data_IF_269365190722
#
_entry.id   IF_269365190722
#
_cell.length_a   1.000
_cell.length_b   1.000
_cell.length_c   1.000
_cell.angle_alpha   90.00
_cell.angle_beta   90.00
_cell.angle_gamma   90.00
#
_symmetry.space_group_name_H-M   'P 1'
#
loop_
_entity.id
_entity.type
_entity.pdbx_description
1 polymer ?
#
# COMPACT_ATOMS: atom_id res chain seq x y z
N UNK A 1 12.61 -2.25 15.72
CA UNK A 1 13.90 -1.25 15.49
C UNK A 1 14.62 -1.61 14.00
N UNK A 2 13.75 -2.27 12.86
CA UNK A 2 14.50 -2.74 12.36
C UNK A 2 13.55 -1.96 10.64
N UNK A 3 12.23 -0.92 11.43
CA UNK A 3 11.54 -0.16 10.23
C UNK A 3 11.94 0.37 10.01
N UNK A 4 13.12 1.51 11.00
CA UNK A 4 13.29 2.80 10.87
C UNK A 4 14.74 3.37 9.70
N UNK A 5 15.57 1.84 9.86
CA UNK A 5 16.42 2.04 8.19
C UNK A 5 16.11 1.82 6.93
N UNK A 6 14.26 1.52 7.09
CA UNK A 6 13.94 0.88 5.29
C UNK A 6 13.69 2.42 4.50
N UNK A 7 12.65 2.94 5.39
CA UNK A 7 11.44 3.71 4.37
C UNK A 7 12.06 4.95 5.54
N UNK A 8 12.06 5.00 7.07
CA UNK A 8 11.40 5.52 7.84
C UNK A 8 12.12 7.39 7.11
N UNK A 9 13.43 7.20 7.43
CA UNK A 9 14.29 8.71 6.40
C UNK A 9 13.50 8.64 5.03
N UNK A 10 13.40 8.00 4.07
CA UNK A 10 12.28 8.24 3.13
C UNK A 10 11.34 8.63 3.16
N UNK A 11 10.77 8.28 3.76
CA UNK A 11 9.08 9.12 4.34
C UNK A 11 9.44 10.48 4.81
N UNK A 12 9.97 10.56 5.72
CA UNK A 12 10.77 12.20 6.25
C UNK A 12 11.26 12.77 5.23
N UNK A 13 11.90 12.64 4.16
CA UNK A 13 12.47 13.57 3.07
C UNK A 13 11.38 13.36 2.26
N UNK A 14 10.01 12.60 2.21
CA UNK A 14 9.27 12.20 0.57
C UNK A 14 9.97 11.86 -0.33
N UNK A 15 10.68 11.00 -0.31
CA UNK A 15 11.48 10.49 -1.56
C UNK A 15 10.33 8.93 -1.74
N UNK A 16 9.99 8.24 -0.33
CA UNK A 16 8.63 7.56 -0.58
C UNK A 16 7.67 8.65 0.24
N UNK A 17 6.37 8.21 -0.52
CA UNK A 17 4.98 8.68 -0.22
C UNK A 17 4.09 7.46 0.46
N UNK A 18 3.35 7.37 1.24
CA UNK A 18 2.57 6.61 2.03
C UNK A 18 1.33 7.03 1.22
N UNK A 19 0.64 6.19 0.71
CA UNK A 19 -0.63 6.34 0.50
C UNK A 19 -1.72 5.12 0.95
N UNK A 20 -2.09 5.51 2.19
CA UNK A 20 -3.08 4.53 3.16
C UNK A 20 -4.35 4.58 2.86
N UNK A 21 -5.04 2.92 2.54
CA UNK A 21 -6.19 3.19 2.41
C UNK A 21 -6.96 2.04 3.41
N UNK A 22 -7.79 2.75 4.58
CA UNK A 22 -8.26 2.25 5.68
C UNK A 22 -9.87 1.87 5.37
N UNK A 23 -10.23 1.40 4.39
CA UNK A 23 -11.57 1.33 4.39
C UNK A 23 -12.46 0.25 5.45
N UNK A 24 -12.11 0.35 6.83
CA UNK A 24 -12.66 -0.41 8.42
C UNK A 24 -12.76 1.43 9.17
N UNK A 25 -12.78 2.47 8.70
CA UNK A 25 -13.04 3.43 9.25
C UNK A 25 -11.97 4.08 9.71
N UNK A 26 -10.98 3.87 9.49
CA UNK A 26 -9.26 4.13 9.54
C UNK A 26 -8.70 3.98 11.44
N UNK A 27 -9.75 3.10 11.58
CA UNK A 27 -9.34 2.54 12.85
C UNK A 27 -7.54 1.74 13.37
N UNK A 28 -7.39 1.10 12.14
CA UNK A 28 -6.77 0.10 12.30
C UNK A 28 -5.12 1.05 12.30
N UNK A 29 -5.22 2.00 10.83
CA UNK A 29 -4.28 2.55 10.17
C UNK A 29 -3.94 3.95 10.80
N UNK A 30 -5.15 4.55 11.46
CA UNK A 30 -5.05 5.85 11.69
C UNK A 30 -3.74 6.67 12.60
N UNK A 31 -3.39 5.36 13.82
CA UNK A 31 -2.62 6.33 14.10
C UNK A 31 -0.93 6.48 13.33
N UNK A 32 -0.85 5.79 12.71
CA UNK A 32 -0.10 6.03 11.37
C UNK A 32 0.01 7.55 10.53
N UNK A 33 -1.24 7.55 10.65
CA UNK A 33 -1.59 8.99 9.67
C UNK A 33 -0.82 10.19 9.24
N UNK A 34 0.00 10.80 10.16
CA UNK A 34 0.95 12.01 10.37
C UNK A 34 2.04 11.52 9.34
N UNK A 35 2.30 10.09 8.93
CA UNK A 35 3.43 9.68 8.42
C UNK A 35 3.19 9.28 7.05
N UNK A 36 1.77 8.93 6.46
CA UNK A 36 1.45 9.20 5.24
C UNK A 36 1.22 10.58 4.43
N UNK A 37 1.46 10.35 3.29
CA UNK A 37 0.97 11.69 1.91
C UNK A 37 -0.23 11.62 1.92
N UNK A 38 -0.97 10.62 1.85
CA UNK A 38 -2.05 10.36 1.51
C UNK A 38 -3.08 9.08 2.69
N UNK A 39 -4.68 9.59 3.05
CA UNK A 39 -4.82 8.63 3.94
C UNK A 39 -6.37 8.54 3.64
N UNK A 40 -7.29 7.14 3.51
CA UNK A 40 -8.33 7.66 2.97
C UNK A 40 -8.90 6.61 4.11
N UNK A 41 -10.12 6.74 4.53
CA UNK A 41 -10.51 5.74 5.21
C UNK A 41 -11.95 5.17 4.79
N UNK A 42 -12.47 5.44 3.14
CA UNK A 42 -13.94 5.34 2.51
C UNK A 42 -13.13 4.01 1.47
N UNK A 43 -14.12 3.39 0.91
CA UNK A 43 -13.73 2.41 -0.01
C UNK A 43 -13.99 2.66 -1.57
N UNK A 44 -14.41 3.89 -1.66
CA UNK A 44 -14.56 4.43 -3.15
C UNK A 44 -14.43 5.97 -3.82
N UNK A 45 -15.14 6.80 -2.88
CA UNK A 45 -15.11 8.10 -3.27
C UNK A 45 -13.16 8.62 -3.14
N UNK A 46 -12.49 9.41 -2.00
CA UNK A 46 -10.79 9.42 -2.17
C UNK A 46 -10.06 8.66 -2.44
N UNK A 47 -10.97 7.31 -2.37
CA UNK A 47 -9.95 5.97 -2.60
C UNK A 47 -9.90 5.75 -4.33
N UNK A 48 -10.66 6.33 -5.26
CA UNK A 48 -10.79 5.86 -6.36
C UNK A 48 -10.35 7.50 -7.44
N UNK A 49 -10.32 8.82 -6.45
CA UNK A 49 -9.91 9.71 -6.82
C UNK A 49 -8.41 9.23 -6.52
N UNK A 50 -7.89 8.85 -5.86
CA UNK A 50 -6.13 8.37 -5.75
C UNK A 50 -5.41 7.37 -6.54
N UNK A 51 -6.56 6.45 -6.97
CA UNK A 51 -6.17 5.20 -8.00
C UNK A 51 -5.85 5.99 -9.30
N UNK A 52 -7.22 6.79 -9.79
CA UNK A 52 -6.78 7.67 -10.72
C UNK A 52 -5.65 8.63 -11.01
N UNK A 53 -5.24 9.32 -10.35
CA UNK A 53 -4.69 10.06 -10.05
C UNK A 53 -2.71 9.19 -9.98
N UNK A 54 -2.46 8.16 -9.23
CA UNK A 54 -1.81 7.10 -9.52
C UNK A 54 -1.57 6.52 -10.96
N UNK A 55 -2.19 6.36 -11.35
CA UNK A 55 -2.40 5.30 -12.81
C UNK A 55 -2.15 7.12 -13.84
N UNK A 56 -3.07 7.94 -13.68
CA UNK A 56 -2.24 9.22 -14.50
C UNK A 56 -0.59 9.33 -14.50
N UNK A 57 0.38 9.18 -12.89
CA UNK A 57 1.39 9.49 -12.83
C UNK A 57 2.18 8.41 -13.50
N UNK A 58 1.66 7.11 -13.25
CA UNK A 58 2.22 5.67 -14.02
C UNK A 58 2.76 5.74 -15.20
N UNK A 59 1.46 6.41 -15.93
CA UNK A 59 1.65 6.25 -17.46
C UNK A 59 2.70 8.02 -17.85
N UNK A 60 2.22 8.80 -17.22
CA UNK A 60 2.94 10.04 -17.32
C UNK A 60 4.86 9.92 -16.98
N UNK A 61 5.02 9.05 -15.94
CA UNK A 61 6.88 8.51 -15.86
C UNK A 61 6.88 7.48 -16.84
N UNK A 62 5.89 6.59 -17.53
CA UNK A 62 6.10 5.36 -18.59
C UNK A 62 6.87 6.07 -19.90
N UNK A 63 5.85 7.47 -20.11
CA UNK A 63 5.68 8.13 -21.37
C UNK A 63 7.81 8.72 -21.31
N UNK A 64 7.78 9.09 -20.06
CA UNK A 64 9.06 10.12 -19.85
C UNK A 64 10.48 9.21 -19.55
N UNK A 65 10.65 7.92 -19.15
CA UNK A 65 11.05 6.86 -19.18
C UNK A 65 11.18 5.69 -20.24
N UNK A 66 10.16 5.61 -21.23
CA UNK A 66 10.76 5.21 -22.43
C UNK A 66 11.71 5.50 -23.45
N UNK A 67 12.77 4.47 -23.72
CA UNK A 67 13.80 4.51 -24.11
C UNK A 67 14.87 5.55 -23.78
N UNK A 68 14.65 5.71 -22.53
CA UNK A 68 15.94 6.03 -21.33
C UNK A 68 16.29 4.97 -20.33
N UNK A 69 15.14 4.00 -19.98
CA UNK A 69 15.71 3.61 -19.17
C UNK A 69 14.70 2.44 -18.20
N UNK A 70 14.85 1.58 -17.77
CA UNK A 70 13.72 0.71 -17.84
C UNK A 70 13.09 0.76 -16.24
N UNK A 71 13.33 1.19 -14.94
CA UNK A 71 13.67 1.43 -14.01
C UNK A 71 13.05 2.83 -13.34
N UNK A 72 12.65 3.32 -12.59
CA UNK A 72 12.29 4.70 -11.85
C UNK A 72 13.62 4.35 -11.04
N UNK A 73 14.15 5.82 -10.27
CA UNK A 73 14.74 6.02 -9.49
C UNK A 73 14.52 7.07 -8.55
N UNK A 74 13.94 6.73 -7.47
CA UNK A 74 12.85 7.62 -6.35
C UNK A 74 13.87 8.95 -6.09
N UNK A 75 13.27 9.73 -6.19
CA UNK A 75 13.47 11.29 -5.50
C UNK A 75 12.74 11.94 -4.87
N UNK A 76 13.03 13.26 -3.99
CA UNK A 76 11.82 13.90 -3.91
C UNK A 76 10.97 14.60 -4.43
N UNK A 77 11.21 15.09 -5.49
CA UNK A 77 10.53 15.63 -6.64
C UNK A 77 9.87 14.44 -7.18
N UNK A 78 10.17 13.37 -7.49
CA UNK A 78 9.65 12.12 -8.37
C UNK A 78 9.69 10.97 -7.34
N UNK A 79 8.95 10.90 -6.42
CA UNK A 79 9.11 9.76 -4.81
C UNK A 79 8.71 8.23 -5.55
N UNK A 80 9.02 7.31 -4.95
CA UNK A 80 8.29 5.97 -4.70
C UNK A 80 6.82 6.69 -4.42
N UNK A 81 5.87 6.10 -4.92
CA UNK A 81 4.91 5.56 -4.29
C UNK A 81 4.61 4.22 -3.74
N UNK A 82 4.21 3.83 -2.54
CA UNK A 82 3.68 2.91 -2.05
C UNK A 82 1.81 2.82 -1.55
N UNK A 83 0.98 2.31 -2.33
CA UNK A 83 -0.10 2.10 -1.46
C UNK A 83 -0.47 0.88 -0.29
N UNK A 84 -0.70 1.19 0.74
CA UNK A 84 -1.28 0.39 1.52
C UNK A 84 -2.47 0.09 1.79
N UNK A 85 -2.97 -1.02 1.44
CA UNK A 85 -4.71 -1.16 1.78
C UNK A 85 -4.38 -2.43 2.83
N UNK A 86 -5.51 -1.75 3.90
CA UNK A 86 -5.64 -2.59 5.02
C UNK A 86 -6.57 -4.03 4.38
N UNK A 87 -7.70 -3.49 3.78
CA UNK A 87 -8.92 -4.51 3.75
C UNK A 87 -8.72 -4.75 1.77
N UNK A 88 -8.05 -5.78 1.13
CA UNK A 88 -8.60 -5.16 -0.25
C UNK A 88 -10.13 -5.60 -0.76
N UNK A 89 -10.58 -6.50 -0.40
CA UNK A 89 -11.94 -7.23 -0.61
C UNK A 89 -12.89 -5.81 -0.31
N UNK A 90 -12.57 -5.11 0.71
CA UNK A 90 -13.58 -3.90 1.06
C UNK A 90 -13.49 -3.20 -0.11
N UNK A 91 -12.64 -2.86 -1.18
CA UNK A 91 -12.21 -2.16 -2.64
C UNK A 91 -12.93 -2.78 -3.47
N UNK A 92 -13.31 -4.25 -3.69
CA UNK A 92 -13.27 -5.45 -4.32
C UNK A 92 -15.07 -5.98 -4.31
N UNK A 93 -14.61 -6.74 -3.45
CA UNK A 93 -16.07 -7.89 -3.10
C UNK A 93 -17.46 -6.83 -2.70
N UNK A 94 -17.03 -6.22 -1.66
CA UNK A 94 -18.23 -5.44 -0.85
C UNK A 94 -18.28 -4.12 -1.44
N UNK A 95 -17.64 -3.47 -2.57
CA UNK A 95 -18.45 -2.34 -3.45
C UNK A 95 -19.55 -3.37 -4.19
N UNK A 96 -20.73 -2.27 -3.73
CA UNK A 96 -22.09 -3.23 -4.33
C UNK A 96 -22.49 -1.85 -5.84
N UNK A 97 -21.78 -1.48 -5.84
CA UNK A 97 -21.84 -0.48 -7.31
C UNK A 97 -21.12 -0.97 -8.45
N UNK A 98 -21.90 -1.47 -8.90
CA UNK A 98 -21.27 -2.80 -10.39
C UNK A 98 -20.04 -1.84 -11.25
N UNK A 99 -19.74 -0.43 -11.65
CA UNK A 99 -19.79 0.14 -12.08
C UNK A 99 -18.18 1.07 -11.57
N UNK A 100 -18.16 1.18 -10.52
CA UNK A 100 -17.08 1.67 -8.97
C UNK A 100 -16.33 0.50 -9.60
N UNK A 101 -17.02 -0.75 -8.97
CA UNK A 101 -15.68 -2.01 -8.45
C UNK A 101 -14.73 -2.40 -9.76
N UNK A 102 -15.78 -2.07 -10.87
CA UNK A 102 -15.32 -2.85 -12.30
C UNK A 102 -13.85 -1.45 -12.79
N UNK A 103 -14.12 -0.33 -12.39
CA UNK A 103 -13.17 0.72 -12.63
C UNK A 103 -12.14 0.60 -11.38
N UNK A 104 -12.38 0.22 -10.17
CA UNK A 104 -11.47 -0.16 -9.19
C UNK A 104 -10.55 -1.47 -9.42
N UNK A 105 -11.03 -2.25 -9.58
CA UNK A 105 -10.68 -3.54 -10.18
C UNK A 105 -9.16 -3.10 -11.42
N UNK A 106 -10.01 -2.24 -12.09
CA UNK A 106 -8.97 -2.23 -13.79
C UNK A 106 -8.21 -1.36 -13.36
N UNK A 107 -8.43 -0.70 -12.48
CA UNK A 107 -7.00 0.92 -12.02
C UNK A 107 -5.73 0.21 -10.88
N UNK A 108 -6.82 -0.66 -9.86
CA UNK A 108 -5.65 -1.92 -9.41
C UNK A 108 -4.83 -2.98 -10.21
N UNK A 109 -5.25 -3.39 -10.82
CA UNK A 109 -4.76 -4.03 -12.01
C UNK A 109 -3.60 -3.76 -12.60
N UNK A 110 -3.66 -2.31 -13.40
CA UNK A 110 -3.17 -1.59 -14.28
C UNK A 110 -1.94 -1.09 -13.41
N UNK A 111 -2.29 -0.43 -11.69
CA UNK A 111 -1.09 -0.62 -10.82
C UNK A 111 -0.32 -1.62 -10.92
N UNK A 112 -0.98 -2.86 -10.33
CA UNK A 112 0.14 -4.25 -9.89
C UNK A 112 0.60 -4.70 -11.38
N UNK A 113 0.34 -4.47 -12.55
CA UNK A 113 1.25 -4.96 -13.70
C UNK A 113 1.87 -4.61 -13.75
N UNK A 114 2.17 -2.82 -14.03
CA UNK A 114 2.74 -1.73 -14.75
C UNK A 114 3.62 -1.15 -14.00
N UNK A 115 3.33 -0.49 -12.26
CA UNK A 115 3.50 -0.07 -11.42
C UNK A 115 4.95 -0.32 -10.99
N UNK A 116 5.21 -1.29 -10.95
CA UNK A 116 6.96 -1.53 -9.87
C UNK A 116 7.89 -0.73 -11.22
N UNK A 117 7.55 -1.04 -12.20
CA UNK A 117 8.78 -0.26 -12.98
C UNK A 117 9.41 1.03 -13.26
N UNK A 118 8.12 1.69 -12.72
CA UNK A 118 7.71 3.50 -12.71
C UNK A 118 7.60 3.61 -11.25
N UNK A 119 8.20 3.37 -10.44
CA UNK A 119 8.08 3.63 -9.26
C UNK A 119 6.61 3.83 -8.39
N UNK A 120 6.05 2.73 -8.67
CA UNK A 120 4.78 2.54 -7.41
C UNK A 120 4.42 1.49 -7.46
N UNK A 121 4.18 0.46 -5.72
CA UNK A 121 3.77 -0.44 -5.75
C UNK A 121 2.79 -0.39 -4.76
N UNK A 122 2.08 -1.67 -4.73
CA UNK A 122 0.58 -1.79 -3.93
C UNK A 122 1.03 -3.25 -2.98
N UNK A 123 0.66 -2.46 -1.77
CA UNK A 123 1.00 -3.75 -0.96
C UNK A 123 -0.55 -3.60 0.11
N UNK A 124 -1.25 -5.01 -0.34
CA UNK A 124 -2.87 -5.20 0.20
C UNK A 124 -2.60 -6.34 1.33
N UNK A 125 -3.56 -5.99 2.12
CA UNK A 125 -4.20 -7.23 3.13
C UNK A 125 -5.19 -7.58 2.43
N UNK A 126 -5.38 -8.69 3.60
CA UNK A 126 -7.03 -9.64 2.62
C UNK A 126 -7.59 -10.59 4.10
N UNK A 127 -8.44 -10.59 4.53
CA UNK A 127 -8.86 -11.59 5.45
C UNK A 127 -8.89 -13.07 4.77
N UNK A 128 -9.80 -12.88 3.55
CA UNK A 128 -10.17 -14.09 2.78
C UNK A 128 -9.60 -14.40 1.68
N UNK A 129 -9.12 -15.12 1.44
CA UNK A 129 -8.29 -15.04 0.15
C UNK A 129 -8.92 -15.96 -0.78
N UNK A 130 -10.09 -16.32 -0.80
CA UNK A 130 -10.59 -16.74 -1.73
C UNK A 130 -10.92 -15.68 -3.37
N UNK A 131 -11.05 -16.50 -4.38
CA UNK A 131 -10.85 -15.98 -5.53
C UNK A 131 -11.87 -14.44 -6.01
N UNK A 132 -12.98 -14.94 -5.48
CA UNK A 132 -13.90 -14.09 -4.77
C UNK A 132 -13.90 -12.84 -4.73
N UNK A 133 -13.19 -12.97 -3.05
CA UNK A 133 -12.47 -11.65 -2.94
C UNK A 133 -11.49 -10.68 -3.07
N UNK A 134 -10.53 -11.81 -4.01
CA UNK A 134 -9.28 -11.14 -4.85
C UNK A 134 -9.23 -11.95 -6.33
N UNK A 135 -10.05 -11.23 -6.85
CA UNK A 135 -9.60 -11.30 -8.92
C UNK A 135 -7.85 -11.38 -8.85
N UNK A 136 -7.50 -10.60 -8.23
CA UNK A 136 -6.06 -9.68 -9.15
C UNK A 136 -5.01 -10.27 -8.51
N UNK A 137 -5.39 -11.36 -7.40
CA UNK A 137 -3.98 -11.98 -6.76
C UNK A 137 -2.79 -12.61 -7.75
N UNK A 138 -2.96 -12.70 -8.57
CA UNK A 138 -2.14 -13.58 -9.26
C UNK A 138 -0.76 -12.32 -9.62
N UNK A 139 -1.22 -11.13 -9.98
CA UNK A 139 -0.57 -10.10 -10.42
C UNK A 139 0.61 -9.34 -9.03
N UNK A 140 0.41 -10.10 -7.69
CA UNK A 140 0.95 -9.70 -6.56
C UNK A 140 1.94 -10.45 -6.74
N UNK A 141 3.70 -10.07 -7.10
CA UNK A 141 4.66 -10.96 -7.24
C UNK A 141 5.22 -11.58 -5.59
N UNK A 142 4.64 -11.09 -4.63
CA UNK A 142 5.10 -11.41 -3.29
C UNK A 142 3.65 -11.53 -2.56
N UNK A 143 3.95 -13.01 -1.78
CA UNK A 143 2.72 -13.46 -1.34
C UNK A 143 3.13 -13.56 -0.07
N UNK A 144 2.55 -13.35 1.06
CA UNK A 144 2.62 -13.48 2.49
C UNK A 144 1.77 -14.47 3.06
N UNK A 145 1.37 -15.50 3.67
CA UNK A 145 0.93 -16.39 4.18
C UNK A 145 1.31 -16.00 5.83
N UNK A 146 0.08 -16.02 6.50
CA UNK A 146 0.36 -15.88 8.04
C UNK A 146 -1.07 -16.92 8.28
N UNK A 147 -0.86 -17.07 9.88
CA UNK A 147 -1.84 -18.30 10.42
C UNK A 147 -3.03 -18.39 9.36
N UNK A 148 -3.60 -19.80 9.05
CA UNK A 148 -4.90 -19.62 8.48
C UNK A 148 -5.82 -21.56 8.86
N UNK A 149 -6.93 -21.55 9.13
CA UNK A 149 -7.68 -22.14 9.54
C UNK A 149 -7.57 -23.48 8.68
N UNK A 150 -7.27 -23.80 7.06
CA UNK A 150 -7.36 -24.63 6.50
C UNK A 150 -6.22 -24.74 5.62
N UNK A 151 -6.01 -25.89 5.24
CA UNK A 151 -4.31 -26.16 4.26
C UNK A 151 -5.32 -25.95 2.66
N UNK A 152 -6.09 -25.60 2.45
CA UNK A 152 -6.67 -25.22 1.36
C UNK A 152 -6.12 -23.34 0.65
N UNK A 153 -6.58 -22.68 1.88
CA UNK A 153 -5.84 -21.53 2.06
C UNK A 153 -4.61 -20.76 1.90
N UNK A 154 -3.76 -22.10 2.25
CA UNK A 154 -2.20 -21.70 1.83
C UNK A 154 -1.88 -21.62 0.52
N UNK A 155 -3.12 -22.83 -0.74
CA UNK A 155 -2.61 -22.57 -1.45
C UNK A 155 -3.09 -21.24 -2.68
N UNK A 156 -4.07 -21.07 -1.56
CA UNK A 156 -5.03 -19.75 -2.61
C UNK A 156 -4.39 -18.60 -2.09
N UNK A 157 -2.90 -18.01 -1.45
CA UNK A 157 -2.36 -17.15 -1.36
C UNK A 157 -1.05 -17.82 -1.49
N UNK A 158 -0.48 -18.39 -1.66
CA UNK A 158 1.06 -18.80 -1.90
C UNK A 158 1.26 -19.66 -3.39
N UNK A 159 0.23 -19.98 -3.42
CA UNK A 159 0.07 -20.79 -5.11
C UNK A 159 -0.24 -22.46 -4.92
N UNK A 160 -0.11 -23.14 -5.61
CA UNK A 160 -0.33 -24.33 -5.77
C UNK A 160 1.34 -25.01 -5.08
N UNK A 161 1.29 -26.13 -4.31
CA UNK A 161 2.25 -26.77 -4.51
C UNK A 161 3.39 -25.89 -2.82
N UNK A 162 2.75 -24.96 -2.83
CA UNK A 162 3.82 -24.19 -1.53
C UNK A 162 2.90 -25.12 -0.44
N UNK A 163 2.07 -25.48 -0.08
CA UNK A 163 2.02 -26.38 1.10
C UNK A 163 3.28 -27.41 0.94
N UNK A 164 3.29 -28.59 -0.05
CA UNK A 164 3.80 -29.18 -0.34
C UNK A 164 6.15 -28.93 -0.48
N UNK A 165 5.97 -27.77 -0.54
CA UNK A 165 7.43 -27.28 -0.63
C UNK A 165 7.45 -26.47 1.04
N UNK A 166 6.64 -27.03 1.89
CA UNK A 166 6.81 -26.12 3.86
C UNK A 166 6.29 -25.49 3.96
N UNK A 167 5.16 -24.57 3.23
CA UNK A 167 4.47 -23.83 3.13
C UNK A 167 2.92 -24.13 4.92
N UNK A 168 3.28 -24.46 5.82
CA UNK A 168 2.29 -25.22 6.63
C UNK A 168 1.43 -23.84 7.04
N UNK A 169 0.70 -23.22 6.68
CA UNK A 169 0.19 -22.52 7.30
C UNK A 169 -1.01 -22.73 8.18
N UNK A 170 -1.65 -23.80 7.85
CA UNK A 170 -2.70 -23.97 8.52
C UNK A 170 -2.26 -25.03 9.83
N UNK A 171 -0.76 -24.86 10.19
CA UNK A 171 -0.14 -26.07 11.49
C UNK A 171 0.63 -24.74 11.67
N UNK A 172 0.12 -23.52 11.65
CA UNK A 172 1.29 -22.36 12.58
C UNK A 172 0.01 -22.09 14.08
N UNK A 173 1.34 -22.72 15.15
CA UNK A 173 0.44 -22.64 16.38
C UNK A 173 -0.13 -21.06 17.08
N UNK A 174 -1.35 -20.86 17.88
CA UNK A 174 -1.93 -20.03 17.99
C UNK A 174 -0.82 -19.04 19.13
N UNK A 175 0.06 -19.99 19.91
CA UNK A 175 0.81 -18.95 20.40
C UNK A 175 1.94 -18.51 19.86
N UNK A 176 2.20 -18.61 18.64
CA UNK A 176 3.04 -18.08 17.87
C UNK A 176 3.02 -16.68 17.48
N UNK A 177 2.15 -15.63 17.27
CA UNK A 177 1.72 -14.50 16.25
C UNK A 177 2.63 -13.88 15.48
N UNK A 178 2.16 -13.44 14.31
CA UNK A 178 3.42 -12.96 13.55
C UNK A 178 4.43 -13.84 12.72
N UNK A 179 4.35 -15.54 12.94
CA UNK A 179 4.51 -16.62 12.17
C UNK A 179 4.19 -16.58 10.79
N UNK A 180 4.59 -16.61 10.00
CA UNK A 180 4.04 -16.56 8.46
C UNK A 180 5.29 -17.08 7.61
N UNK A 181 4.47 -17.51 6.42
CA UNK A 181 5.60 -17.98 5.22
C UNK A 181 5.60 -16.60 3.88
N UNK A 182 6.44 -16.44 3.58
CA UNK A 182 6.90 -15.54 2.13
C UNK A 182 6.78 -16.24 0.77
N UNK A 183 6.28 -16.56 -0.37
CA UNK A 183 6.59 -17.01 -1.52
C UNK A 183 6.96 -15.57 -2.48
N UNK A 184 8.01 -15.44 -3.22
CA UNK A 184 8.06 -14.60 -4.27
C UNK A 184 7.93 -15.58 -5.48
N UNK A 185 7.62 -14.66 -6.21
CA UNK A 185 7.39 -15.18 -7.93
C UNK A 185 8.77 -15.72 -8.54
N UNK A 186 8.89 -16.74 -9.53
CA UNK A 186 10.12 -17.55 -9.63
C UNK A 186 10.67 -18.00 -8.68
N UNK A 187 10.65 -18.20 -7.24
CA UNK A 187 11.29 -19.05 -6.15
C UNK A 187 10.69 -19.76 -6.08
N UNK A 188 11.10 -21.42 -6.07
CA UNK A 188 10.18 -22.02 -5.56
C UNK A 188 9.71 -23.17 -4.43
N UNK A 189 10.98 -22.33 -3.25
CA UNK A 189 10.87 -22.57 -2.37
C UNK A 189 10.11 -21.60 -1.20
N UNK A 190 8.95 -21.85 -0.40
CA UNK A 190 8.65 -20.89 0.33
C UNK A 190 9.76 -20.78 2.01
N UNK A 191 10.01 -19.11 2.48
CA UNK A 191 10.40 -18.90 3.36
C UNK A 191 9.86 -18.66 4.50
N UNK A 192 9.85 -19.05 5.79
CA UNK A 192 9.35 -19.19 6.88
C UNK A 192 9.69 -17.93 7.97
N UNK A 193 8.77 -16.78 8.29
CA UNK A 193 9.48 -15.20 8.84
C UNK A 193 8.77 -15.52 9.97
N UNK A 194 8.79 -14.45 10.76
CA UNK A 194 8.13 -13.90 11.72
C UNK A 194 8.04 -12.69 11.75
N UNK A 195 6.88 -11.67 11.49
CA UNK A 195 6.61 -10.17 11.48
C UNK A 195 7.25 -9.72 13.07
N UNK A 196 7.89 -8.44 12.89
CA UNK A 196 7.90 -8.07 14.60
C UNK A 196 6.59 -7.55 15.24
N UNK A 197 6.61 -7.64 16.48
CA UNK A 197 5.75 -6.82 17.37
C UNK A 197 5.63 -5.74 17.69
N UNK A 198 5.06 -5.08 16.68
CA UNK A 198 4.59 -3.18 17.28
C UNK A 198 3.92 -3.20 18.33
N UNK A 199 3.82 -2.38 18.95
CA UNK A 199 2.90 -1.40 20.27
C UNK A 199 2.57 -0.44 19.51
N UNK A 200 1.53 0.55 20.30
CA UNK A 200 1.09 1.83 20.02
C UNK A 200 2.62 3.08 20.29
N UNK A 201 2.96 2.83 21.12
CA UNK A 201 4.10 3.31 21.65
C UNK A 201 5.34 3.07 20.23
N UNK A 202 5.93 2.06 19.95
CA UNK A 202 6.47 2.30 18.94
C UNK A 202 5.65 3.15 17.54
N UNK A 203 4.56 2.83 17.51
CA UNK A 203 4.03 3.47 16.21
C UNK A 203 4.04 4.98 16.72
N UNK A 204 3.62 5.87 18.10
CA UNK A 204 4.06 6.83 18.15
C UNK A 204 5.03 7.55 18.38
N UNK A 205 6.15 6.62 18.10
CA UNK A 205 7.76 7.03 17.96
C UNK A 205 8.09 7.07 16.95
N UNK A 206 7.79 6.38 16.07
CA UNK A 206 8.00 6.08 14.46
C UNK A 206 7.08 7.54 13.82
N UNK A 207 5.90 7.90 14.16
CA UNK A 207 5.26 8.90 13.76
C UNK A 207 5.56 9.88 14.52
N UNK A 208 6.67 10.11 15.23
CA UNK A 208 7.34 11.25 15.85
C UNK A 208 8.63 12.02 15.33
N UNK A 209 9.54 10.57 14.51
CA UNK A 209 10.68 11.01 13.92
C UNK A 209 10.40 11.01 12.40
N UNK A 210 9.11 10.25 11.77
CA UNK A 210 9.36 10.09 10.61
C UNK A 210 7.97 10.83 9.79
N UNK A 211 7.30 12.08 10.38
CA UNK A 211 6.49 12.97 9.22
C UNK A 211 6.69 12.78 8.40
N UNK A 212 5.24 12.41 7.77
CA UNK A 212 5.55 13.08 5.89
C UNK A 212 5.55 14.47 5.73
N UNK A 213 6.28 14.91 4.81
CA UNK A 213 6.00 16.53 4.58
C UNK A 213 4.81 17.00 4.21
N UNK A 214 4.61 17.96 5.08
CA UNK A 214 3.22 18.98 4.83
C UNK A 214 3.53 19.46 3.43
N UNK A 215 2.29 19.42 2.52
CA UNK A 215 2.17 20.04 1.54
C UNK A 215 2.62 21.81 2.31
N UNK A 216 3.17 22.65 1.82
CA UNK A 216 3.32 23.99 1.80
C UNK A 216 1.69 24.53 1.63
N UNK A 217 0.81 25.16 2.33
CA UNK A 217 -0.42 25.44 2.06
C UNK A 217 0.13 26.95 1.07
N UNK A 218 -0.22 26.86 -0.21
CA UNK A 218 0.01 27.84 -1.19
C UNK A 218 -0.46 29.00 -0.42
N UNK A 219 0.34 29.94 -0.48
CA UNK A 219 -0.09 31.04 0.50
C UNK A 219 -0.67 31.96 0.12
N UNK A 220 -2.16 32.65 0.73
CA UNK A 220 -3.11 33.63 0.19
C UNK A 220 -2.30 34.89 0.09
N UNK A 221 -2.16 35.54 -0.90
CA UNK A 221 -1.32 36.47 -0.51
C UNK A 221 -2.40 37.80 -0.71
N UNK A 222 -2.39 38.41 0.63
CA UNK A 222 -3.23 39.30 1.08
C UNK A 222 -2.70 40.43 0.35
N UNK A 223 -3.85 40.69 -0.31
CA UNK A 223 -3.84 42.23 -0.70
C UNK A 223 -3.98 43.17 0.52
N UNK A 224 -3.18 43.46 1.11
CA UNK A 224 -3.57 44.27 1.95
C UNK A 224 -4.10 46.41 0.64
N UNK A 225 -5.39 46.18 1.28
CA UNK A 225 -5.86 47.38 0.55
C UNK A 225 -5.39 48.95 1.52
N UNK A 226 -4.29 49.45 1.55
CA UNK A 226 -4.36 50.61 1.76
C UNK A 226 -5.02 51.93 1.59
N UNK A 227 -6.10 51.86 1.71
CA UNK A 227 -7.11 52.70 2.04
C UNK A 227 -6.45 54.21 2.55
N UNK A 228 -6.24 55.17 1.61
CA UNK A 228 -5.66 56.35 1.93
C UNK A 228 -6.50 57.47 2.54
N UNK A 229 -6.07 57.98 3.95
CA UNK A 229 -7.08 59.07 4.17
C UNK A 229 -7.03 60.27 3.75
N UNK A 230 -7.47 61.06 3.04
CA UNK A 230 -7.28 62.64 2.85
C UNK A 230 -8.73 63.09 3.41
N UNK A 231 -8.47 63.98 4.67
CA UNK A 231 -9.16 64.95 4.97
C UNK A 231 -9.97 64.81 6.15
#
# INVERSE_FOLDING_TARGET
MVTDRWFGPDIKTGRVRLCVIDPKGGMELGPGAPMFSFFSHDATGQTLELLRALVTVMNERANRLRGHTRLHTPTTADPLFVIIIDEIAALTSYVTDRKIKAEIEQLLGLLLSQGRAVGISVVGAIQDPSKDALPLRQLFGVRIGLRMTEASQTAMVLGQGARDGGAQCDLIADATPGVGYVMIDGTATPVRIRAFYVTDDDISYLVRIFPAPRKKSGGQNGSENTAGEQK
#
